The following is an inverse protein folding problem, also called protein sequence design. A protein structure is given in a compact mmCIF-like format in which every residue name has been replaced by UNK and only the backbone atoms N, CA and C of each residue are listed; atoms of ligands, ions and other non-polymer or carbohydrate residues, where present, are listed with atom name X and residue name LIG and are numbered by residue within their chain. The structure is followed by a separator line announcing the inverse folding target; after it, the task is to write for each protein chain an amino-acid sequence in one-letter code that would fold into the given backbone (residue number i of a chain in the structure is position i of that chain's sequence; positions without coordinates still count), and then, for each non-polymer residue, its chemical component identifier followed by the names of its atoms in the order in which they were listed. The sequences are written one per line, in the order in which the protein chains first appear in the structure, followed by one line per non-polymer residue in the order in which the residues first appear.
data_IF_400803948305
#
_entry.id   IF_400803948305
#
_cell.length_a   1.000
_cell.length_b   1.000
_cell.length_c   1.000
_cell.angle_alpha   90.00
_cell.angle_beta   90.00
_cell.angle_gamma   90.00
#
_symmetry.space_group_name_H-M   'P 1'
#
loop_
_entity.id
_entity.type
_entity.pdbx_description
1 polymer ?
#
# COMPACT_ATOMS: atom_id res chain seq x y z
N UNK A 1 13.09 -3.34 9.95
CA UNK A 1 13.00 -4.05 8.32
C UNK A 1 11.55 -3.22 6.84
N UNK A 2 12.05 -2.54 6.69
CA UNK A 2 10.88 -2.63 5.78
C UNK A 2 10.64 -3.71 4.52
N UNK A 3 9.41 -4.07 3.97
CA UNK A 3 9.94 -5.30 3.46
C UNK A 3 10.03 -4.75 2.21
N UNK A 4 11.17 -4.70 1.59
CA UNK A 4 11.47 -4.47 0.37
C UNK A 4 11.26 -5.25 -0.99
N UNK A 5 10.04 -5.87 -0.78
CA UNK A 5 10.32 -7.22 -2.31
C UNK A 5 8.87 -7.49 -2.43
N UNK A 6 7.98 -6.04 -2.68
CA UNK A 6 6.68 -6.07 -3.01
C UNK A 6 7.08 -5.63 -4.51
N UNK A 7 6.88 -6.83 -5.36
CA UNK A 7 6.60 -6.63 -6.49
C UNK A 7 4.97 -6.97 -6.87
N UNK A 8 4.63 -6.41 -7.94
CA UNK A 8 3.33 -6.24 -7.97
C UNK A 8 3.15 -7.16 -9.48
N UNK A 9 2.54 -8.53 -8.72
CA UNK A 9 1.50 -9.42 -10.14
C UNK A 9 0.73 -8.62 -10.85
N UNK A 10 0.73 -8.29 -12.31
CA UNK A 10 -0.12 -7.91 -12.93
C UNK A 10 -1.06 -8.97 -13.72
N UNK A 11 -2.20 -9.08 -13.57
CA UNK A 11 -2.68 -9.76 -14.61
C UNK A 11 -3.76 -8.98 -15.73
N UNK A 12 -3.47 -9.40 -17.18
CA UNK A 12 -3.20 -8.80 -18.44
C UNK A 12 -4.75 -9.18 -18.78
N UNK A 13 -5.91 -9.08 -19.16
CA UNK A 13 -6.64 -9.60 -19.82
C UNK A 13 -6.70 -8.90 -20.94
N UNK A 14 -7.33 -9.88 -22.26
CA UNK A 14 -6.86 -9.57 -23.83
C UNK A 14 -7.67 -9.82 -24.49
N UNK A 15 -7.17 -10.11 -25.75
CA UNK A 15 -7.30 -10.75 -26.47
C UNK A 15 -6.05 -11.12 -27.92
N UNK A 16 -5.67 -12.40 -28.34
CA UNK A 16 -4.48 -12.57 -29.46
C UNK A 16 -3.56 -12.39 -28.81
N UNK A 17 -3.50 -12.90 -27.63
CA UNK A 17 -2.04 -13.11 -26.87
C UNK A 17 -0.99 -13.85 -27.37
N UNK A 18 -0.06 -14.19 -27.67
CA UNK A 18 1.13 -15.25 -28.29
C UNK A 18 1.86 -15.55 -27.18
N UNK A 19 2.78 -16.82 -26.93
CA UNK A 19 3.80 -17.16 -26.69
C UNK A 19 4.89 -16.02 -26.28
N UNK A 20 5.36 -15.24 -28.02
CA UNK A 20 6.57 -14.87 -28.05
C UNK A 20 6.44 -13.23 -27.46
N UNK A 21 5.33 -12.92 -26.92
CA UNK A 21 4.71 -10.98 -26.50
C UNK A 21 4.97 -10.96 -25.08
N UNK A 22 5.29 -9.35 -25.26
CA UNK A 22 5.97 -8.77 -23.82
C UNK A 22 5.61 -7.63 -23.49
N UNK A 23 5.84 -7.27 -22.66
CA UNK A 23 4.78 -6.02 -22.19
C UNK A 23 5.90 -4.81 -21.76
N UNK A 24 5.61 -3.49 -22.15
CA UNK A 24 5.96 -2.39 -21.52
C UNK A 24 5.51 -1.85 -20.10
N UNK A 25 6.26 -1.68 -19.04
CA UNK A 25 5.65 -0.70 -17.99
C UNK A 25 6.58 -0.15 -17.64
N UNK A 26 5.84 0.90 -17.67
CA UNK A 26 6.32 2.18 -17.30
C UNK A 26 6.89 3.30 -18.28
N UNK A 27 8.56 4.51 -17.57
CA UNK A 27 9.02 4.66 -18.50
C UNK A 27 10.23 4.15 -19.31
N UNK A 28 10.75 2.75 -19.64
CA UNK A 28 11.34 2.21 -19.69
C UNK A 28 11.69 0.96 -19.15
N UNK A 29 10.85 0.16 -18.78
CA UNK A 29 11.00 -1.26 -18.72
C UNK A 29 10.30 -2.35 -19.97
N UNK A 30 11.09 -3.35 -20.31
CA UNK A 30 10.66 -4.46 -21.02
C UNK A 30 10.41 -5.76 -20.28
N UNK A 31 9.13 -6.15 -20.19
CA UNK A 31 8.93 -6.97 -18.99
C UNK A 31 8.37 -8.62 -19.95
N UNK A 32 9.25 -9.72 -19.27
CA UNK A 32 8.33 -10.74 -20.08
C UNK A 32 7.42 -10.82 -19.55
N UNK A 33 6.22 -11.68 -19.85
CA UNK A 33 4.86 -12.34 -19.81
C UNK A 33 5.30 -13.63 -19.81
N UNK A 34 4.09 -13.54 -18.65
CA UNK A 34 4.07 -15.41 -18.38
C UNK A 34 2.62 -15.89 -19.20
N UNK A 35 2.55 -16.39 -20.58
CA UNK A 35 1.67 -16.86 -21.15
C UNK A 35 0.98 -17.60 -20.57
N UNK A 36 -0.56 -17.44 -20.65
CA UNK A 36 -1.72 -18.45 -19.44
C UNK A 36 -2.91 -18.96 -20.88
N UNK A 37 -3.02 -17.98 -21.85
CA UNK A 37 -3.84 -18.00 -23.04
C UNK A 37 -3.90 -17.40 -23.78
N UNK A 38 -4.47 -17.05 -25.10
CA UNK A 38 -4.94 -16.29 -25.81
C UNK A 38 -5.21 -14.47 -25.54
N UNK A 39 -6.50 -14.51 -23.71
CA UNK A 39 -6.83 -13.69 -23.72
C UNK A 39 -6.40 -13.64 -22.03
N UNK A 40 -4.99 -14.34 -21.66
CA UNK A 40 -4.85 -14.27 -20.22
C UNK A 40 -3.02 -14.36 -20.58
N UNK A 41 -2.32 -13.15 -19.92
CA UNK A 41 -0.91 -12.97 -19.58
C UNK A 41 -0.88 -12.35 -18.20
N UNK A 42 -0.01 -12.92 -17.31
CA UNK A 42 0.51 -12.48 -16.13
C UNK A 42 2.25 -11.61 -16.21
N UNK A 43 2.43 -10.64 -15.93
CA UNK A 43 3.80 -10.17 -15.56
C UNK A 43 4.01 -9.76 -14.03
N UNK A 44 5.31 -9.85 -13.43
CA UNK A 44 5.62 -8.97 -12.32
C UNK A 44 6.67 -8.10 -12.66
N UNK A 45 6.13 -6.93 -11.88
CA UNK A 45 7.47 -6.02 -11.65
C UNK A 45 8.51 -5.88 -11.21
N UNK A 46 9.38 -5.37 -11.60
CA UNK A 46 10.65 -4.78 -10.35
C UNK A 46 10.06 -4.19 -9.08
N UNK A 47 11.08 -4.64 -8.32
CA UNK A 47 10.66 -3.68 -7.16
C UNK A 47 10.32 -2.64 -7.15
N UNK A 48 9.39 -1.78 -6.31
CA UNK A 48 8.72 -0.69 -5.60
C UNK A 48 8.42 0.47 -6.60
N UNK A 49 7.41 0.54 -7.58
CA UNK A 49 6.77 1.65 -8.74
C UNK A 49 5.80 2.25 -7.59
N UNK A 50 5.80 3.36 -7.04
CA UNK A 50 4.84 4.40 -6.82
C UNK A 50 5.08 5.04 -8.05
N UNK A 51 3.75 5.44 -8.06
CA UNK A 51 3.27 6.69 -9.04
C UNK A 51 2.87 6.07 -10.56
N UNK A 52 2.11 6.94 -11.59
CA UNK A 52 1.62 6.57 -12.64
C UNK A 52 2.75 5.73 -13.55
N UNK A 53 1.57 4.57 -14.00
CA UNK A 53 2.37 3.05 -14.90
C UNK A 53 1.58 2.96 -15.94
N UNK A 54 2.10 3.00 -16.75
CA UNK A 54 1.64 2.83 -18.00
C UNK A 54 1.62 0.91 -18.43
N UNK A 55 0.75 0.15 -18.96
CA UNK A 55 1.07 -1.12 -19.53
C UNK A 55 0.71 -1.10 -21.21
N UNK A 56 1.66 -1.45 -21.78
CA UNK A 56 1.44 -2.13 -22.98
C UNK A 56 2.12 -3.16 -23.69
N UNK A 57 1.20 -4.13 -24.34
CA UNK A 57 1.50 -5.22 -24.52
C UNK A 57 1.94 -5.02 -26.12
N UNK A 58 3.23 -5.90 -26.59
CA UNK A 58 3.37 -5.78 -27.48
C UNK A 58 3.56 -7.50 -28.37
N UNK A 59 3.44 -7.63 -29.28
CA UNK A 59 4.13 -8.23 -30.15
C UNK A 59 5.36 -8.81 -30.81
N UNK A 60 5.93 -9.54 -30.87
CA UNK A 60 7.55 -10.27 -31.02
C UNK A 60 8.39 -9.10 -32.23
N UNK A 61 7.58 -8.25 -33.19
CA UNK A 61 7.96 -7.40 -34.14
C UNK A 61 8.14 -5.84 -33.72
N UNK A 62 7.42 -5.82 -32.58
CA UNK A 62 7.27 -4.10 -31.96
C UNK A 62 6.31 -3.11 -32.98
N UNK A 63 6.24 -3.57 -34.38
CA UNK A 63 5.05 -3.01 -35.48
C UNK A 63 3.01 -2.53 -35.12
N UNK A 64 2.85 -3.64 -33.55
CA UNK A 64 2.01 -2.99 -33.42
C UNK A 64 1.61 -3.79 -32.04
N UNK A 65 1.50 -2.67 -30.97
CA UNK A 65 1.00 -2.55 -29.72
C UNK A 65 0.43 -2.45 -29.57
N UNK A 66 -0.59 -3.07 -28.60
CA UNK A 66 -1.91 -2.40 -27.69
C UNK A 66 -2.42 -1.09 -27.19
N UNK A 67 -3.33 -0.60 -27.38
CA UNK A 67 -3.84 0.28 -26.30
C UNK A 67 -2.90 0.45 -25.03
N UNK A 68 -2.47 1.58 -25.11
CA UNK A 68 -1.62 2.04 -23.41
C UNK A 68 -3.05 1.90 -22.19
N UNK A 69 -2.73 1.44 -21.53
CA UNK A 69 -3.71 1.58 -19.82
C UNK A 69 -2.96 1.84 -19.30
N UNK A 70 -3.02 3.25 -18.44
CA UNK A 70 -2.54 3.37 -17.14
C UNK A 70 -3.17 3.57 -16.04
N UNK A 71 -2.53 2.93 -14.74
CA UNK A 71 -2.47 2.96 -13.64
C UNK A 71 -2.30 3.67 -13.15
N UNK A 72 -2.54 4.25 -11.50
CA UNK A 72 -1.29 4.92 -10.38
C UNK A 72 -1.58 3.48 -9.45
N UNK A 73 0.25 3.59 -9.18
CA UNK A 73 0.50 2.46 -7.94
C UNK A 73 1.01 3.25 -6.93
N UNK A 74 0.14 2.92 -5.86
CA UNK A 74 0.05 3.82 -4.28
C UNK A 74 0.78 2.97 -3.49
N UNK A 75 1.74 3.96 -2.65
CA UNK A 75 2.32 3.11 -1.46
C UNK A 75 1.43 2.61 -0.69
N UNK A 76 1.53 1.41 0.02
CA UNK A 76 0.55 1.05 1.25
C UNK A 76 0.96 1.81 2.10
N UNK A 77 0.05 2.05 3.63
CA UNK A 77 0.93 2.32 4.30
C UNK A 77 0.40 1.10 5.26
N UNK A 78 1.64 1.08 6.23
CA UNK A 78 1.61 -0.29 6.99
C UNK A 78 2.20 0.77 8.45
N UNK A 79 1.78 0.37 9.34
CA UNK A 79 2.37 0.48 11.09
C UNK A 79 2.68 -0.46 11.55
N UNK A 80 4.03 -0.75 12.07
CA UNK A 80 4.65 -1.92 12.18
C UNK A 80 4.82 -2.05 13.76
N UNK A 81 5.15 -0.58 14.43
CA UNK A 81 5.04 -0.35 16.04
C UNK A 81 4.41 0.83 16.32
N UNK A 82 4.22 0.54 17.85
CA UNK A 82 3.60 1.71 18.54
C UNK A 82 4.31 1.87 19.64
N UNK A 83 4.37 3.28 20.19
CA UNK A 83 5.28 3.46 21.60
C UNK A 83 4.29 5.03 21.93
N UNK A 84 4.26 4.77 23.50
CA UNK A 84 3.74 4.35 24.07
C UNK A 84 2.55 3.04 23.32
N UNK A 85 2.81 1.48 24.04
CA UNK A 85 1.49 0.81 23.64
C UNK A 85 0.38 0.95 24.76
N UNK A 86 0.56 1.84 25.19
CA UNK A 86 -0.56 2.48 26.62
C UNK A 86 -0.47 3.71 26.79
N UNK A 87 -1.66 4.20 27.44
CA UNK A 87 -2.25 5.70 27.46
C UNK A 87 -2.93 5.42 28.71
N UNK A 88 -2.67 6.04 29.64
CA UNK A 88 -3.66 6.75 31.17
C UNK A 88 -5.25 7.08 30.77
N UNK A 89 -5.94 6.04 31.30
CA UNK A 89 -7.66 6.36 30.87
C UNK A 89 -7.74 8.05 31.21
N UNK A 90 -8.62 8.43 30.94
CA UNK A 90 -9.20 10.20 30.82
C UNK A 90 -8.25 10.95 30.84
N UNK A 91 -7.36 10.27 30.19
CA UNK A 91 -5.75 11.58 29.80
C UNK A 91 -5.09 11.30 28.71
N UNK A 92 -5.04 12.51 27.86
CA UNK A 92 -4.27 12.19 26.50
C UNK A 92 -2.87 12.01 25.96
N UNK A 93 -2.61 11.07 26.02
CA UNK A 93 -0.94 10.79 25.73
C UNK A 93 -0.49 10.77 24.71
N UNK A 94 0.94 11.17 24.18
CA UNK A 94 1.53 11.27 22.70
C UNK A 94 2.21 9.72 22.47
N UNK A 95 1.08 9.21 21.81
CA UNK A 95 1.68 8.00 20.99
C UNK A 95 2.57 7.96 19.51
N UNK A 96 3.58 7.56 19.40
CA UNK A 96 4.29 7.35 18.61
C UNK A 96 3.74 6.12 17.55
N UNK A 97 3.35 6.08 16.32
CA UNK A 97 3.36 4.76 15.03
C UNK A 97 4.54 5.15 14.66
N UNK A 98 5.12 4.02 14.33
CA UNK A 98 6.63 3.62 13.47
C UNK A 98 5.92 2.59 12.36
N UNK A 99 6.51 3.18 11.38
CA UNK A 99 5.90 2.32 10.17
C UNK A 99 6.71 2.63 8.38
N UNK A 100 6.30 2.40 7.40
CA UNK A 100 6.53 2.65 6.07
C UNK A 100 5.35 3.26 5.08
N UNK A 101 5.66 4.14 4.16
CA UNK A 101 4.80 4.75 3.85
C UNK A 101 3.73 5.25 3.96
N UNK A 102 4.04 6.22 4.89
CA UNK A 102 3.05 7.52 5.71
C UNK A 102 3.13 8.63 4.50
N UNK A 103 2.01 8.85 4.46
CA UNK A 103 1.02 9.95 3.96
C UNK A 103 0.41 10.65 3.99
N UNK A 104 -0.18 11.76 3.84
CA UNK A 104 -0.72 12.14 4.88
C UNK A 104 -2.72 12.45 4.93
N UNK A 105 -3.02 11.10 3.84
CA UNK A 105 -4.48 10.86 3.55
C UNK A 105 -4.63 9.73 4.43
N UNK A 106 -4.70 9.72 6.21
CA UNK A 106 -5.09 8.60 6.72
C UNK A 106 -6.11 8.94 7.89
N UNK A 107 -6.22 7.95 8.28
CA UNK A 107 -6.94 7.90 10.41
C UNK A 107 -6.59 7.35 10.62
N UNK A 108 -6.47 7.61 12.28
CA UNK A 108 -5.73 6.52 13.15
C UNK A 108 -6.92 6.40 14.11
N UNK A 109 -7.30 5.58 14.40
CA UNK A 109 -8.57 4.93 15.62
C UNK A 109 -8.04 3.99 16.47
N UNK A 110 -8.14 4.53 17.71
CA UNK A 110 -7.82 4.03 18.83
C UNK A 110 -8.92 3.07 19.22
N UNK A 111 -9.28 1.93 19.22
CA UNK A 111 -10.72 1.31 19.88
C UNK A 111 -11.74 1.83 18.80
N UNK A 112 -13.04 2.73 18.96
CA UNK A 112 -13.58 3.24 17.83
C UNK A 112 -13.65 4.57 18.01
N UNK A 113 -12.43 5.46 18.55
CA UNK A 113 -12.63 7.02 18.52
C UNK A 113 -11.34 7.24 17.84
N UNK A 114 -11.75 7.94 16.42
CA UNK A 114 -10.37 8.87 16.06
C UNK A 114 -9.90 9.44 17.17
N UNK A 115 -8.58 9.52 16.14
CA UNK A 115 -7.77 10.21 17.15
C UNK A 115 -6.82 11.46 16.39
N UNK A 116 -6.52 12.56 16.88
CA UNK A 116 -5.70 13.46 16.00
C UNK A 116 -4.10 13.11 15.91
N UNK A 117 -4.16 13.19 14.90
CA UNK A 117 -2.51 12.82 14.83
C UNK A 117 -1.76 13.59 13.37
N UNK A 118 -0.27 13.49 13.45
CA UNK A 118 0.30 14.12 12.00
C UNK A 118 1.35 13.34 11.99
N UNK A 119 1.54 13.09 10.39
CA UNK A 119 2.69 12.54 10.09
C UNK A 119 4.24 13.64 10.12
N UNK A 120 5.11 13.14 10.75
CA UNK A 120 5.85 13.71 11.03
C UNK A 120 7.46 12.82 10.06
N UNK A 121 7.53 12.01 9.31
CA UNK A 121 8.04 11.11 8.55
C UNK A 121 7.37 10.32 7.47
N UNK A 122 7.64 10.19 6.39
CA UNK A 122 7.31 8.61 5.79
C UNK A 122 7.38 7.63 6.51
N UNK A 123 7.89 7.46 7.54
CA UNK A 123 7.68 6.32 8.46
C UNK A 123 7.69 6.22 10.31
N UNK A 124 6.82 7.91 10.80
CA UNK A 124 6.54 8.50 11.50
C UNK A 124 5.78 8.73 11.71
N UNK A 125 3.96 8.48 12.71
CA UNK A 125 3.23 9.13 12.78
C UNK A 125 2.96 9.33 14.27
N UNK A 126 2.99 10.95 14.68
CA UNK A 126 2.43 10.96 16.09
C UNK A 126 1.04 11.26 15.95
N UNK A 127 0.32 10.89 17.37
CA UNK A 127 -0.59 10.47 17.69
C UNK A 127 -1.10 11.20 19.35
N UNK A 128 -2.62 11.77 19.82
CA UNK A 128 -2.82 12.11 20.61
C UNK A 128 -3.48 10.61 21.12
N UNK A 129 -3.70 10.47 21.83
CA UNK A 129 -4.69 9.15 22.38
C UNK A 129 -5.82 9.64 22.87
N UNK A 130 -7.24 9.09 22.81
CA UNK A 130 -8.36 10.11 23.37
C UNK A 130 -8.56 9.42 24.91
N UNK A 131 -9.28 10.48 25.56
CA UNK A 131 -9.45 10.27 27.00
C UNK A 131 -10.93 9.47 26.95
N UNK A 132 -10.90 8.10 26.65
CA UNK A 132 -12.02 7.23 27.59
C UNK A 132 -11.58 6.37 28.85
N UNK A 133 -12.25 5.11 29.14
CA UNK A 133 -12.04 4.44 30.46
C UNK A 133 -10.92 3.05 30.04
N UNK A 134 -10.77 3.01 31.17
CA UNK A 134 -10.32 1.61 30.86
C UNK A 134 -10.28 0.68 30.29
N UNK A 135 -9.29 -0.14 29.30
CA UNK A 135 -9.96 -1.51 28.57
C UNK A 135 -8.61 -1.49 27.46
N UNK A 136 -8.69 -2.87 27.06
CA UNK A 136 -8.11 -2.92 25.59
C UNK A 136 -8.83 -2.64 24.55
N UNK A 137 -7.61 -1.32 24.08
CA UNK A 137 -8.08 -0.98 22.86
C UNK A 137 -7.56 -1.48 21.55
N UNK A 138 -7.26 -1.72 20.28
CA UNK A 138 -6.93 -1.86 18.96
C UNK A 138 -6.56 -0.48 18.41
N UNK A 139 -5.19 -0.24 18.06
CA UNK A 139 -5.01 0.75 17.09
C UNK A 139 -5.23 0.12 15.58
N UNK A 140 -6.26 1.07 15.01
CA UNK A 140 -6.09 1.00 13.93
C UNK A 140 -5.81 2.09 12.49
N UNK A 141 -5.03 1.89 11.38
CA UNK A 141 -4.78 3.17 10.62
C UNK A 141 -5.81 3.08 9.55
N UNK A 142 -6.56 3.90 8.93
CA UNK A 142 -7.53 3.97 7.71
C UNK A 142 -6.93 4.50 6.81
N UNK A 143 -7.04 3.92 5.41
CA UNK A 143 -6.51 4.79 3.95
C UNK A 143 -7.45 4.50 3.34
N UNK A 144 -8.39 5.36 2.55
CA UNK A 144 -8.92 5.29 1.68
C UNK A 144 -10.18 4.26 1.81
N UNK A 145 -10.90 4.59 3.06
CA UNK A 145 -11.67 3.80 3.60
C UNK A 145 -11.53 2.29 3.66
N UNK A 146 -10.23 1.59 4.01
CA UNK A 146 -9.94 0.53 4.21
C UNK A 146 -9.14 0.22 5.92
N UNK A 147 -9.61 -0.38 6.35
CA UNK A 147 -9.00 -0.64 8.09
C UNK A 147 -7.55 -1.25 7.40
N UNK A 148 -6.47 -0.71 8.14
CA UNK A 148 -5.69 -1.44 8.07
C UNK A 148 -5.12 -2.14 9.69
N UNK A 149 -4.47 -3.08 9.64
CA UNK A 149 -4.23 -4.00 11.02
C UNK A 149 -4.43 -3.59 12.19
N UNK A 150 -5.62 -4.40 13.23
CA UNK A 150 -5.13 -4.03 14.76
C UNK A 150 -3.97 -4.11 15.92
N UNK A 151 -3.83 -3.64 15.95
CA UNK A 151 -2.39 -3.47 17.13
C UNK A 151 -2.88 -3.40 18.59
N UNK A 152 -2.30 -4.00 19.35
CA UNK A 152 -2.80 -3.71 20.13
C UNK A 152 -2.70 -2.54 21.15
N UNK A 153 -3.18 -2.02 22.15
CA UNK A 153 -3.07 -1.27 22.69
C UNK A 153 -4.32 -1.57 24.05
N UNK A 154 -3.67 -0.68 25.64
CA UNK A 154 -4.85 -0.55 26.57
C UNK A 154 -4.25 1.19 26.70
N UNK A 155 -5.72 1.48 27.56
CA UNK A 155 -6.01 2.09 28.33
C UNK A 155 -5.91 1.70 29.94
N UNK A 156 -5.13 2.61 30.71
CA UNK A 156 -5.33 1.82 32.31
C UNK A 156 -5.57 2.88 33.25
#
# INVERSE_FOLDING_TARGET
SANLNERLLLTIIGSHFYPSAHALLGPSGRFPLKFSSSTLVTCVTSANWEGNMTVQVFQHDHSHGSNAVQFLVTSYMKVMFVFPSRALEHRSTEVTLVGVGFRSDYSVIFGDVKSVCESTSPSKILCISPQVAAGPAGIALLVDGYKEQKLPFIFY
#
